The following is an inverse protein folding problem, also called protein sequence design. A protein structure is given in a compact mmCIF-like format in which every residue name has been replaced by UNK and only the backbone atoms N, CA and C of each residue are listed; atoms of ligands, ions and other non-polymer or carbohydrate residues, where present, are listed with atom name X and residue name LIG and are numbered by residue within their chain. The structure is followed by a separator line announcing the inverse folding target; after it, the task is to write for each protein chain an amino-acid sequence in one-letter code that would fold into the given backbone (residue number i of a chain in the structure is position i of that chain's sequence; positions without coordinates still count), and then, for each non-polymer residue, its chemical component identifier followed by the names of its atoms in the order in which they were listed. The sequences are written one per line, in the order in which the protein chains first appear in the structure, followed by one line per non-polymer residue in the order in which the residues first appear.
data_IF_488338569663
#
_entry.id   IF_488338569663
#
_cell.length_a   1.000
_cell.length_b   1.000
_cell.length_c   1.000
_cell.angle_alpha   90.00
_cell.angle_beta   90.00
_cell.angle_gamma   90.00
#
_symmetry.space_group_name_H-M   'P 1'
#
loop_
_entity.id
_entity.type
_entity.pdbx_description
1 polymer ?
#
# COMPACT_ATOMS: atom_id res chain seq x y z
N UNK A 1 17.88 0.17 -15.25
CA UNK A 1 17.88 -0.64 -14.59
C UNK A 1 16.28 -0.41 -13.48
N UNK A 2 15.69 -1.54 -13.23
CA UNK A 2 14.39 -1.21 -12.08
C UNK A 2 14.77 -1.85 -10.77
N UNK A 3 13.54 -1.69 -10.07
CA UNK A 3 13.89 -2.18 -8.91
C UNK A 3 13.95 -3.86 -8.77
N UNK A 4 13.50 -4.84 -9.85
CA UNK A 4 13.90 -6.16 -9.62
C UNK A 4 15.29 -6.19 -9.95
N UNK A 5 15.53 -5.66 -11.64
CA UNK A 5 17.01 -6.07 -11.55
C UNK A 5 18.38 -5.36 -10.30
N UNK A 6 17.76 -4.65 -9.68
CA UNK A 6 18.66 -3.74 -8.48
C UNK A 6 18.68 -4.31 -7.18
N UNK A 7 17.81 -5.12 -6.62
CA UNK A 7 17.65 -5.57 -5.59
C UNK A 7 16.97 -7.24 -5.56
N UNK A 8 16.67 -7.68 -6.68
CA UNK A 8 16.23 -9.46 -7.08
C UNK A 8 15.45 -10.07 -6.01
N UNK A 9 14.44 -8.68 -6.12
CA UNK A 9 13.35 -8.84 -5.02
C UNK A 9 11.98 -8.16 -5.66
N UNK A 10 10.92 -8.33 -5.65
CA UNK A 10 9.97 -7.23 -5.48
C UNK A 10 9.85 -6.50 -4.48
N UNK A 11 9.37 -5.10 -4.57
CA UNK A 11 8.78 -4.34 -3.53
C UNK A 11 7.50 -4.87 -2.51
N UNK A 12 8.12 -5.15 -1.34
CA UNK A 12 7.17 -5.47 -0.17
C UNK A 12 5.39 -4.50 -0.12
N UNK A 13 4.35 -5.14 -0.24
CA UNK A 13 3.14 -4.52 -0.32
C UNK A 13 3.27 -3.45 1.20
N UNK A 14 4.24 -3.41 2.10
CA UNK A 14 4.18 -2.36 2.91
C UNK A 14 5.25 -2.53 3.79
N UNK A 15 5.84 -2.13 5.17
CA UNK A 15 6.85 -2.46 6.04
C UNK A 15 6.08 -1.58 7.36
N UNK A 16 6.18 -2.62 8.42
CA UNK A 16 5.88 -2.08 9.74
C UNK A 16 4.75 -1.39 9.59
N UNK A 17 3.10 -1.42 8.84
CA UNK A 17 2.12 -1.61 9.36
C UNK A 17 1.30 -0.91 10.45
N UNK A 18 0.69 -0.07 10.82
CA UNK A 18 -0.06 -0.09 11.97
C UNK A 18 -1.17 0.00 12.32
N UNK A 19 -1.21 -1.66 11.49
CA UNK A 19 -2.75 -2.22 11.33
C UNK A 19 -3.24 -2.75 12.57
N UNK A 20 -4.36 -3.41 12.83
CA UNK A 20 -5.20 -4.23 13.62
C UNK A 20 -4.49 -5.30 14.90
N UNK A 21 -3.35 -5.80 13.80
CA UNK A 21 -2.89 -6.95 14.56
C UNK A 21 -0.89 -6.24 14.49
N UNK A 22 -0.67 -5.36 14.52
CA UNK A 22 0.47 -4.47 14.75
C UNK A 22 0.67 -5.15 15.53
N UNK A 23 0.48 -4.76 16.87
CA UNK A 23 0.81 -5.60 18.58
C UNK A 23 1.41 -7.16 18.60
N UNK A 24 1.23 -7.85 18.16
CA UNK A 24 1.45 -8.97 18.01
C UNK A 24 2.86 -8.98 17.26
N UNK A 25 3.61 -8.66 16.37
CA UNK A 25 4.68 -8.66 15.62
C UNK A 25 6.04 -7.39 15.80
N UNK A 26 4.93 -6.33 15.70
CA UNK A 26 5.71 -5.01 16.35
C UNK A 26 6.44 -4.85 17.72
N UNK A 27 7.50 -4.20 17.73
CA UNK A 27 7.89 -3.36 18.88
C UNK A 27 7.19 -2.09 19.13
N UNK A 28 7.01 -1.39 20.51
CA UNK A 28 6.46 -0.12 20.63
C UNK A 28 7.49 0.88 20.01
N UNK A 29 6.62 1.85 19.03
CA UNK A 29 7.64 2.97 18.36
C UNK A 29 8.11 2.89 17.17
N UNK A 30 7.77 1.13 16.62
CA UNK A 30 8.79 0.56 15.40
C UNK A 30 7.34 0.57 14.37
N UNK A 31 6.51 1.32 14.50
CA UNK A 31 5.54 1.70 13.05
C UNK A 31 5.88 2.49 12.60
N UNK A 32 6.14 2.51 11.09
CA UNK A 32 6.65 2.77 9.67
C UNK A 32 5.46 3.45 8.79
N UNK A 33 4.61 2.19 8.26
CA UNK A 33 3.65 2.74 7.18
C UNK A 33 4.44 2.79 5.74
N UNK A 34 5.60 2.53 5.57
CA UNK A 34 6.06 2.36 4.50
C UNK A 34 5.67 1.76 3.50
N UNK A 35 5.13 1.69 1.85
CA UNK A 35 4.43 1.19 0.81
C UNK A 35 5.22 0.61 0.02
N UNK A 36 5.44 0.16 -0.89
CA UNK A 36 6.47 -1.08 -1.79
C UNK A 36 6.49 0.47 -3.00
N UNK A 37 5.37 1.41 -2.93
CA UNK A 37 5.15 2.19 -3.85
C UNK A 37 6.21 3.79 -3.42
N UNK A 38 6.70 3.60 -2.49
CA UNK A 38 8.00 5.28 -1.97
C UNK A 38 9.28 4.10 -2.32
N UNK A 39 9.26 3.11 -2.37
CA UNK A 39 10.45 2.82 -3.01
C UNK A 39 10.38 2.05 -4.36
N UNK A 40 9.77 2.67 -5.21
CA UNK A 40 9.28 2.25 -6.75
C UNK A 40 9.55 3.69 -6.81
N UNK A 41 9.84 4.75 -6.36
CA UNK A 41 10.04 5.96 -6.80
C UNK A 41 11.18 6.49 -7.53
N UNK A 42 12.48 6.11 -7.12
CA UNK A 42 13.13 6.64 -8.28
C UNK A 42 13.48 5.68 -9.40
N UNK A 43 12.78 4.77 -9.86
CA UNK A 43 12.65 3.80 -10.88
C UNK A 43 11.42 4.94 -11.73
N UNK A 44 10.75 5.55 -11.47
CA UNK A 44 9.80 6.54 -12.35
C UNK A 44 9.58 7.83 -12.34
N UNK A 45 10.72 7.68 -12.38
CA UNK A 45 11.30 9.24 -12.23
C UNK A 45 11.27 10.78 -10.95
N UNK A 46 10.86 9.65 -9.96
CA UNK A 46 10.41 10.55 -8.47
C UNK A 46 11.54 10.83 -8.06
N UNK A 47 12.62 10.57 -8.37
CA UNK A 47 13.91 10.71 -7.33
C UNK A 47 14.19 11.72 -6.40
N UNK A 48 13.57 13.10 -6.70
CA UNK A 48 13.34 14.19 -5.83
C UNK A 48 12.51 13.82 -4.45
N UNK A 49 11.30 13.15 -4.74
CA UNK A 49 10.19 12.85 -4.41
C UNK A 49 10.62 11.47 -2.64
N UNK A 50 11.55 10.65 -3.57
CA UNK A 50 12.42 9.69 -2.47
C UNK A 50 13.17 10.32 -1.76
N UNK A 51 14.12 11.28 -2.24
CA UNK A 51 14.80 11.72 -1.60
C UNK A 51 14.37 12.78 -0.52
N UNK A 52 13.40 13.24 0.09
CA UNK A 52 12.81 14.11 0.23
C UNK A 52 12.13 13.04 1.52
N UNK A 53 11.77 12.37 1.26
CA UNK A 53 11.33 11.14 2.49
C UNK A 53 12.54 11.29 3.29
N UNK A 54 12.08 11.17 5.33
CA UNK A 54 12.66 10.54 5.74
C UNK A 54 12.37 9.17 6.00
N UNK A 55 12.67 8.13 5.90
CA UNK A 55 12.71 6.70 6.01
C UNK A 55 13.01 6.20 7.62
N UNK A 56 13.23 7.33 8.05
CA UNK A 56 13.48 7.27 9.95
C UNK A 56 12.21 7.04 10.62
N UNK A 57 11.31 7.72 9.91
CA UNK A 57 9.81 8.24 10.65
C UNK A 57 9.13 7.26 9.82
N UNK A 58 7.41 7.68 10.56
CA UNK A 58 6.81 6.53 9.56
C UNK A 58 6.30 7.54 8.50
N UNK A 59 5.24 7.11 7.44
CA UNK A 59 4.84 7.83 6.40
C UNK A 59 3.67 8.21 6.13
N UNK A 60 3.10 7.61 6.99
CA UNK A 60 1.90 7.84 7.24
C UNK A 60 1.29 7.18 8.61
N UNK A 61 -0.44 7.94 9.07
CA UNK A 61 -0.76 8.35 10.46
C UNK A 61 -1.60 6.86 11.08
N UNK A 62 -1.15 5.61 10.52
CA UNK A 62 -1.94 4.60 11.06
C UNK A 62 -1.40 3.78 12.26
N UNK A 63 -1.68 4.02 13.34
CA UNK A 63 -0.96 3.76 14.38
C UNK A 63 -1.96 2.93 15.60
N UNK A 64 -2.79 1.88 15.11
CA UNK A 64 -3.66 0.98 15.96
C UNK A 64 -3.26 1.18 17.42
N UNK A 65 -3.96 1.22 18.61
CA UNK A 65 -3.80 1.28 19.47
C UNK A 65 -3.05 2.42 20.44
N UNK A 66 -2.13 3.23 19.54
CA UNK A 66 -1.38 3.95 19.82
C UNK A 66 -0.19 3.62 20.14
N UNK A 67 0.75 2.62 19.19
CA UNK A 67 1.57 1.45 19.43
C UNK A 67 2.85 2.24 19.50
N UNK A 68 2.96 3.48 18.47
CA UNK A 68 4.40 3.96 18.74
C UNK A 68 4.89 3.69 17.16
N UNK A 69 4.60 5.19 16.02
CA UNK A 69 4.60 5.22 15.10
C UNK A 69 3.89 5.88 14.12
N UNK A 70 3.39 6.04 13.25
CA UNK A 70 2.45 7.42 12.55
C UNK A 70 2.52 8.53 13.15
N UNK A 71 2.87 9.13 11.37
CA UNK A 71 3.75 10.31 11.06
C UNK A 71 3.16 11.05 10.41
N UNK A 72 3.69 12.41 10.04
CA UNK A 72 3.69 13.19 8.70
C UNK A 72 4.07 13.40 8.08
N UNK A 73 4.63 13.19 6.48
CA UNK A 73 5.37 13.62 5.79
C UNK A 73 5.65 15.22 4.74
N UNK A 74 5.19 16.17 4.88
CA UNK A 74 4.59 16.71 3.87
C UNK A 74 4.80 16.89 2.44
N UNK A 75 6.17 16.42 2.39
CA UNK A 75 6.60 15.69 1.13
C UNK A 75 6.13 14.70 0.07
N UNK A 76 5.19 14.09 0.86
CA UNK A 76 4.08 12.88 0.01
C UNK A 76 3.09 13.59 0.58
N UNK A 77 2.41 14.00 1.16
CA UNK A 77 1.05 14.74 1.24
C UNK A 77 0.09 15.64 0.02
N UNK A 78 -0.47 14.82 -0.11
CA UNK A 78 -1.33 15.53 -1.58
C UNK A 78 -0.84 15.69 -2.79
N UNK A 79 0.62 14.34 -2.62
CA UNK A 79 0.70 14.47 -4.46
C UNK A 79 0.45 13.43 -4.53
N UNK A 80 0.02 13.79 -5.96
CA UNK A 80 -1.17 12.75 -6.88
C UNK A 80 0.08 12.01 -8.04
N UNK A 81 0.40 10.96 -8.44
CA UNK A 81 1.14 10.59 -9.17
C UNK A 81 0.29 9.59 -10.31
N UNK A 82 0.47 10.21 -11.56
CA UNK A 82 -0.32 9.68 -12.66
C UNK A 82 -0.52 8.56 -12.93
N UNK A 83 0.97 7.68 -13.19
CA UNK A 83 1.60 7.00 -13.30
C UNK A 83 1.32 5.82 -12.26
N UNK A 84 0.96 6.12 -10.88
CA UNK A 84 0.54 5.05 -10.44
C UNK A 84 -1.63 5.14 -9.87
N UNK A 85 -2.07 5.69 -11.11
CA UNK A 85 -3.95 5.95 -11.31
C UNK A 85 -4.09 5.03 -12.55
N UNK A 86 -4.82 4.43 -12.32
CA UNK A 86 -5.42 3.63 -13.81
C UNK A 86 -6.56 5.28 -14.51
N UNK A 87 -6.28 5.49 -15.41
CA UNK A 87 -6.85 6.24 -16.23
C UNK A 87 -7.80 6.52 -16.46
N UNK A 88 -8.69 4.95 -16.37
CA UNK A 88 -10.25 4.71 -16.48
C UNK A 88 -10.73 4.96 -14.61
N UNK A 89 -9.89 4.73 -13.88
CA UNK A 89 -10.77 4.61 -12.28
C UNK A 89 -11.48 6.53 -12.02
N UNK A 90 -12.55 6.28 -11.83
CA UNK A 90 -13.70 7.33 -11.25
C UNK A 90 -12.45 8.18 -10.01
N UNK A 91 -12.45 9.65 -10.17
CA UNK A 91 -11.60 10.45 -8.91
C UNK A 91 -12.61 10.21 -8.45
N UNK A 92 -12.94 9.23 -7.16
CA UNK A 92 -13.70 9.10 -6.07
C UNK A 92 -12.75 9.82 -4.98
N UNK A 93 -13.16 10.45 -4.23
CA UNK A 93 -12.92 11.15 -2.73
C UNK A 93 -10.92 11.14 -2.63
N UNK A 94 -10.40 12.25 -3.65
CA UNK A 94 -8.76 12.12 -3.69
C UNK A 94 -8.69 13.79 -3.72
N UNK A 95 -7.55 14.25 -2.63
CA UNK A 95 -7.04 13.72 -1.70
C UNK A 95 -8.29 12.80 -0.58
N UNK A 96 -7.97 12.50 0.00
CA UNK A 96 -8.76 11.66 1.20
C UNK A 96 -8.09 11.94 2.35
N UNK A 97 -8.76 12.57 4.03
CA UNK A 97 -8.40 12.23 4.77
C UNK A 97 -9.24 11.88 6.52
N UNK A 98 -8.69 10.83 6.97
CA UNK A 98 -9.85 10.43 8.06
C UNK A 98 -9.24 10.59 9.16
N UNK A 99 -9.96 11.31 10.34
CA UNK A 99 -8.87 12.11 11.26
C UNK A 99 -8.84 11.31 12.55
N UNK A 100 -9.44 9.76 12.65
CA UNK A 100 -9.63 9.88 13.85
C UNK A 100 -8.56 8.51 14.13
N UNK A 101 -8.16 8.26 15.18
CA UNK A 101 -6.63 7.60 15.40
C UNK A 101 -7.37 5.92 15.53
N UNK A 102 -6.41 5.30 14.18
CA UNK A 102 -6.66 4.21 14.04
C UNK A 102 -6.16 3.28 13.20
N UNK A 103 -6.23 2.13 13.09
CA UNK A 103 -5.87 1.37 11.78
C UNK A 103 -6.13 2.28 10.20
N UNK A 104 -6.82 3.24 9.72
CA UNK A 104 -7.11 3.40 8.88
C UNK A 104 -6.84 5.17 8.41
N UNK A 105 -6.00 5.77 9.85
CA UNK A 105 -5.49 7.11 9.82
C UNK A 105 -5.11 7.23 8.59
N UNK A 106 -5.35 8.53 8.01
CA UNK A 106 -5.04 8.48 6.96
C UNK A 106 -4.94 10.67 6.55
N UNK A 107 -3.59 11.25 5.89
CA UNK A 107 -4.02 12.38 5.83
C UNK A 107 -3.71 12.84 4.70
N UNK A 108 -4.49 13.72 4.19
CA UNK A 108 -3.76 13.86 2.56
C UNK A 108 -3.96 13.16 1.59
N UNK A 109 -4.19 12.16 1.90
CA UNK A 109 -3.38 10.96 0.73
C UNK A 109 -4.01 10.93 -0.50
N UNK A 110 -2.88 10.33 -1.58
CA UNK A 110 -3.82 10.17 -2.75
C UNK A 110 -3.99 8.79 -3.11
N UNK A 111 -4.86 8.38 -3.44
CA UNK A 111 -5.43 6.93 -4.27
C UNK A 111 -4.43 7.05 -5.43
N UNK A 112 -3.61 5.37 -4.91
CA UNK A 112 -3.08 4.21 -5.99
C UNK A 112 -4.04 3.03 -6.59
N UNK A 113 -4.23 2.99 -7.86
CA UNK A 113 -4.94 1.94 -8.42
C UNK A 113 -4.55 0.70 -8.72
N UNK A 114 -3.74 0.82 -8.00
CA UNK A 114 -2.66 -0.47 -8.20
C UNK A 114 -2.11 -1.11 -6.72
N UNK A 115 -2.32 -2.47 -6.66
CA UNK A 115 -1.80 -2.95 -5.18
C UNK A 115 -1.17 -4.20 -5.14
N UNK A 116 -0.21 -4.02 -4.56
CA UNK A 116 0.83 -5.43 -3.92
C UNK A 116 0.42 -6.69 -3.29
N UNK A 117 -0.35 -7.95 -4.03
CA UNK A 117 -0.69 -8.91 -3.12
C UNK A 117 0.75 -10.12 -3.51
N UNK A 118 1.06 -10.47 -1.99
CA UNK A 118 2.16 -11.08 -1.29
C UNK A 118 1.61 -12.06 -0.65
N UNK A 119 1.80 -13.70 -1.33
CA UNK A 119 2.00 -14.82 -0.50
C UNK A 119 2.58 -14.90 0.95
N UNK A 120 3.70 -14.23 0.99
CA UNK A 120 4.30 -14.71 2.56
C UNK A 120 4.86 -13.26 2.89
N UNK A 121 4.57 -13.48 4.27
CA UNK A 121 4.97 -12.27 5.14
C UNK A 121 6.18 -12.27 5.75
N UNK A 122 7.55 -11.51 6.28
CA UNK A 122 8.57 -11.49 7.17
C UNK A 122 8.33 -12.32 8.40
N UNK A 123 7.10 -11.62 9.07
CA UNK A 123 6.37 -12.22 10.25
C UNK A 123 6.18 -13.29 10.74
N UNK A 124 6.26 -14.53 11.62
CA UNK A 124 6.19 -15.72 11.58
C UNK A 124 4.60 -16.02 11.73
N UNK A 125 3.64 -16.20 10.80
CA UNK A 125 2.33 -17.04 10.09
C UNK A 125 1.57 -16.88 11.06
N UNK A 126 0.96 -16.38 12.29
CA UNK A 126 0.07 -16.61 12.95
C UNK A 126 -0.83 -14.99 13.07
N UNK A 127 -0.86 -14.06 12.37
CA UNK A 127 -1.19 -12.44 12.07
C UNK A 127 -1.87 -12.38 10.51
N UNK A 128 -1.33 -13.28 10.11
CA UNK A 128 -1.74 -12.49 8.64
C UNK A 128 -2.57 -13.93 7.12
N UNK A 129 -2.07 -15.25 7.68
CA UNK A 129 -2.15 -16.54 7.18
C UNK A 129 -3.73 -16.98 7.63
N UNK A 130 -4.80 -15.41 7.21
CA UNK A 130 -6.19 -15.76 6.83
C UNK A 130 -6.84 -15.96 6.01
N UNK A 131 -6.52 -14.81 5.34
CA UNK A 131 -6.98 -14.71 3.46
C UNK A 131 -6.72 -15.59 2.59
N UNK A 132 -5.23 -16.13 2.71
CA UNK A 132 -4.97 -16.63 1.61
C UNK A 132 -5.40 -18.38 1.91
N UNK A 133 -5.26 -18.75 3.19
CA UNK A 133 -4.75 -19.92 3.54
C UNK A 133 -6.20 -20.89 3.65
N UNK A 134 -7.15 -19.91 3.75
CA UNK A 134 -8.63 -20.88 4.68
C UNK A 134 -9.53 -20.77 3.81
N UNK A 135 -9.58 -20.97 2.41
CA UNK A 135 -10.08 -21.28 1.03
C UNK A 135 -12.03 -20.70 1.79
N UNK A 136 -12.35 -20.00 2.56
CA UNK A 136 -13.25 -18.70 3.10
C UNK A 136 -13.21 -18.07 1.37
N UNK A 137 -13.90 -17.95 0.31
CA UNK A 137 -14.04 -17.10 -0.41
C UNK A 137 -15.11 -16.40 0.02
N UNK A 138 -14.88 -15.20 0.57
CA UNK A 138 -15.70 -13.83 0.78
C UNK A 138 -16.74 -13.82 -0.94
N UNK A 139 -18.01 -13.49 -0.68
CA UNK A 139 -18.67 -13.18 -1.89
C UNK A 139 -18.16 -12.10 -3.18
N UNK A 140 -17.40 -10.84 -2.44
CA UNK A 140 -16.68 -10.21 -2.88
C UNK A 140 -15.53 -10.41 -3.85
N UNK A 141 -14.84 -11.21 -3.50
CA UNK A 141 -13.57 -11.83 -3.68
C UNK A 141 -13.67 -12.67 -5.48
N UNK A 142 -14.87 -13.01 -5.39
CA UNK A 142 -15.14 -13.62 -6.50
C UNK A 142 -15.05 -12.47 -8.10
N UNK A 143 -15.51 -11.36 -7.79
CA UNK A 143 -15.57 -10.56 -8.87
C UNK A 143 -14.06 -10.01 -9.28
N UNK A 144 -12.72 -10.08 -8.71
CA UNK A 144 -11.55 -9.59 -9.21
C UNK A 144 -11.03 -10.85 -9.21
N UNK A 145 -11.31 -11.94 -9.27
CA UNK A 145 -10.52 -13.54 -10.53
C UNK A 145 -11.41 -13.66 -11.20
N UNK A 146 -12.38 -13.21 -11.77
CA UNK A 146 -12.99 -13.45 -13.04
C UNK A 146 -12.92 -12.47 -14.22
N UNK A 147 -12.79 -10.84 -13.86
CA UNK A 147 -11.92 -10.63 -14.56
C UNK A 147 -10.74 -10.29 -15.64
N UNK A 148 -10.19 -11.68 -15.20
CA UNK A 148 -8.76 -12.03 -16.12
C UNK A 148 -8.89 -12.82 -16.41
N UNK A 149 -10.13 -13.98 -16.69
CA UNK A 149 -10.58 -14.87 -17.83
C UNK A 149 -11.23 -15.06 -19.05
N UNK A 150 -11.98 -13.48 -19.04
CA UNK A 150 -12.82 -13.31 -19.70
C UNK A 150 -13.23 -11.92 -20.77
N UNK A 151 -11.87 -11.24 -21.16
CA UNK A 151 -12.25 -10.00 -21.96
C UNK A 151 -11.04 -10.38 -23.16
N UNK A 152 -10.70 -11.33 -23.72
CA UNK A 152 -10.17 -11.36 -25.31
C UNK A 152 -11.56 -10.80 -25.80
N UNK A 153 -11.77 -9.66 -26.05
CA UNK A 153 -12.40 -9.24 -27.27
C UNK A 153 -13.21 -7.62 -26.99
N UNK A 154 -12.57 -6.86 -27.86
CA UNK A 154 -13.68 -5.80 -28.21
C UNK A 154 -14.03 -4.30 -26.73
N UNK A 155 -13.19 -4.38 -26.01
CA UNK A 155 -13.50 -2.79 -25.27
C UNK A 155 -12.66 -1.96 -24.81
N UNK A 156 -12.31 -0.89 -25.10
CA UNK A 156 -11.45 0.35 -24.34
C UNK A 156 -10.96 -0.14 -23.16
N UNK A 157 -9.63 0.17 -23.64
CA UNK A 157 -8.68 -0.40 -22.41
C UNK A 157 -9.27 0.24 -21.07
N UNK A 158 -9.66 -0.76 -20.27
CA UNK A 158 -9.66 -0.36 -18.54
C UNK A 158 -8.39 -0.74 -18.44
N UNK A 159 -8.12 -0.41 -17.25
CA UNK A 159 -6.92 -1.28 -16.46
C UNK A 159 -8.16 -2.50 -15.80
N UNK A 160 -6.80 -3.46 -16.07
CA UNK A 160 -7.37 -5.32 -16.04
C UNK A 160 -7.69 -5.85 -17.17
#
# INVERSE_FOLDING_TARGET
MNYHESYNVFPPSYINGGEVRSYGYLPYGQIKNHTGYLLLLPYIDQQPMYNAIDFRFATGQADWRSRGGGQRQLQIEGKKLEVLRCPSDANFDDPHSYGWQNMYTIHNSSRVSYGFVHRHTSTPSTAVTEWITRGTRPPWARTVLRSSATSMMGLPRRCC
#
